data_IF_262866612446
#
_entry.id   IF_262866612446
#
_cell.length_a   1.000
_cell.length_b   1.000
_cell.length_c   1.000
_cell.angle_alpha   90.00
_cell.angle_beta   90.00
_cell.angle_gamma   90.00
#
_symmetry.space_group_name_H-M   'P 1'
#
loop_
_entity.id
_entity.type
_entity.pdbx_description
1 polymer ?
#
# COMPACT_ATOMS: atom_id res chain seq x y z
N UNK A 1 -29.07 17.66 -52.40
CA UNK A 1 -29.71 17.78 -53.47
C UNK A 1 -30.16 16.13 -53.94
N UNK A 2 -31.31 15.80 -53.82
CA UNK A 2 -31.81 14.79 -54.71
C UNK A 2 -32.66 14.56 -56.05
N UNK A 3 -32.55 14.02 -57.07
CA UNK A 3 -32.98 14.04 -58.16
C UNK A 3 -34.36 13.14 -58.09
N UNK A 4 -35.14 13.98 -58.37
CA UNK A 4 -36.92 13.30 -58.94
C UNK A 4 -36.82 12.57 -59.93
N UNK A 5 -37.85 11.36 -59.63
CA UNK A 5 -38.01 10.41 -60.82
C UNK A 5 -39.17 10.71 -62.30
N UNK A 6 -39.58 10.24 -62.97
CA UNK A 6 -40.30 10.75 -63.92
C UNK A 6 -41.66 10.34 -64.09
N UNK A 7 -42.30 10.60 -64.64
CA UNK A 7 -44.10 10.24 -64.59
C UNK A 7 -44.12 9.41 -66.04
N UNK A 8 -45.72 8.74 -65.80
CA UNK A 8 -45.87 7.04 -66.94
C UNK A 8 -46.54 8.07 -68.20
N UNK A 9 -46.34 6.72 -69.41
CA UNK A 9 -47.13 7.27 -70.84
C UNK A 9 -48.53 6.19 -70.20
N UNK A 10 -49.34 7.17 -71.06
CA UNK A 10 -50.74 6.38 -71.69
C UNK A 10 -50.89 5.11 -72.08
N UNK A 11 -51.82 4.34 -72.01
CA UNK A 11 -52.15 3.06 -72.95
C UNK A 11 -53.86 2.81 -72.65
N UNK A 12 -54.08 2.49 -73.77
CA UNK A 12 -55.53 2.47 -74.65
C UNK A 12 -56.71 1.37 -73.83
N UNK A 13 -58.09 1.91 -73.47
CA UNK A 13 -59.31 1.27 -73.45
C UNK A 13 -59.07 -0.18 -74.27
N UNK A 14 -59.90 -0.88 -73.81
CA UNK A 14 -60.52 -2.07 -74.72
C UNK A 14 -62.05 -2.20 -74.70
N UNK A 15 -63.08 -2.96 -75.14
CA UNK A 15 -64.18 -2.61 -75.91
C UNK A 15 -65.27 -3.65 -74.87
N UNK A 16 -66.39 -3.60 -75.19
CA UNK A 16 -67.64 -3.63 -74.44
C UNK A 16 -67.84 -5.03 -74.40
N UNK A 17 -67.71 -6.09 -74.76
CA UNK A 17 -67.65 -7.79 -74.95
C UNK A 17 -67.49 -8.42 -73.98
N UNK A 18 -66.21 -7.78 -73.10
CA UNK A 18 -66.08 -8.20 -71.78
C UNK A 18 -66.46 -8.20 -70.76
N UNK A 19 -67.39 -6.93 -70.89
CA UNK A 19 -68.05 -6.45 -68.91
C UNK A 19 -68.80 -7.52 -68.47
N UNK A 20 -69.84 -8.17 -69.61
CA UNK A 20 -70.97 -9.52 -69.10
C UNK A 20 -70.49 -10.76 -68.50
N UNK A 21 -68.86 -10.98 -69.28
CA UNK A 21 -68.20 -12.16 -68.42
C UNK A 21 -67.67 -12.10 -67.10
N UNK A 22 -67.54 -10.64 -66.87
CA UNK A 22 -67.17 -10.56 -65.39
C UNK A 22 -67.59 -10.21 -64.03
N UNK A 23 -68.53 -9.42 -64.86
CA UNK A 23 -70.13 -9.71 -63.79
C UNK A 23 -70.59 -10.97 -63.71
N UNK A 24 -70.66 -11.77 -63.73
CA UNK A 24 -70.89 -13.06 -63.89
C UNK A 24 -70.04 -13.91 -63.10
N UNK A 25 -68.87 -13.74 -63.20
CA UNK A 25 -67.59 -14.56 -62.23
C UNK A 25 -67.42 -13.48 -61.19
N UNK A 26 -67.32 -12.51 -60.81
CA UNK A 26 -67.13 -11.46 -59.78
C UNK A 26 -69.00 -11.90 -58.73
N UNK A 27 -69.64 -12.16 -58.79
CA UNK A 27 -71.24 -11.89 -57.68
C UNK A 27 -70.83 -13.41 -57.49
N UNK A 28 -70.43 -15.03 -58.53
CA UNK A 28 -70.39 -15.70 -57.91
C UNK A 28 -69.06 -16.00 -57.06
N UNK A 29 -68.05 -15.28 -57.02
CA UNK A 29 -66.86 -14.58 -56.06
C UNK A 29 -67.05 -14.19 -54.82
N UNK A 30 -68.48 -13.72 -54.99
CA UNK A 30 -68.70 -12.58 -54.05
C UNK A 30 -69.48 -13.88 -53.28
N UNK A 31 -70.19 -14.58 -53.29
CA UNK A 31 -70.99 -15.22 -52.59
C UNK A 31 -70.13 -16.90 -52.38
N UNK A 32 -69.38 -17.06 -52.67
CA UNK A 32 -67.78 -18.02 -52.25
C UNK A 32 -67.24 -17.36 -51.06
N UNK A 33 -67.12 -16.04 -51.08
CA UNK A 33 -66.51 -15.42 -50.06
C UNK A 33 -67.09 -15.23 -49.17
N UNK A 34 -68.06 -14.80 -48.88
CA UNK A 34 -69.25 -14.69 -47.70
C UNK A 34 -69.02 -16.04 -47.30
N UNK A 35 -69.36 -17.03 -47.69
CA UNK A 35 -69.13 -18.28 -47.40
C UNK A 35 -68.12 -18.65 -46.62
N UNK A 36 -66.78 -18.39 -46.80
CA UNK A 36 -65.48 -18.56 -46.53
C UNK A 36 -65.69 -17.62 -45.33
N UNK A 37 -66.09 -16.11 -45.36
CA UNK A 37 -65.71 -15.55 -44.19
C UNK A 37 -66.28 -16.05 -43.39
N UNK A 38 -67.68 -16.86 -43.28
CA UNK A 38 -68.82 -17.04 -42.31
C UNK A 38 -68.65 -18.71 -41.97
N UNK A 39 -67.55 -19.62 -42.66
CA UNK A 39 -66.72 -20.39 -42.54
C UNK A 39 -65.43 -20.54 -41.58
N UNK A 40 -64.56 -19.35 -41.75
CA UNK A 40 -63.81 -18.97 -40.80
C UNK A 40 -64.68 -18.44 -39.66
N UNK A 41 -65.87 -17.52 -39.47
CA UNK A 41 -66.22 -17.05 -38.58
C UNK A 41 -67.08 -18.38 -37.83
N UNK A 42 -67.27 -19.00 -38.39
CA UNK A 42 -68.15 -20.48 -37.49
C UNK A 42 -66.92 -20.66 -37.01
N UNK A 43 -65.92 -21.23 -37.48
CA UNK A 43 -64.79 -22.27 -37.66
C UNK A 43 -63.84 -21.40 -35.76
N UNK A 44 -63.57 -20.16 -36.16
CA UNK A 44 -63.03 -19.02 -34.93
C UNK A 44 -64.01 -19.18 -33.89
N UNK A 45 -65.23 -20.09 -33.76
CA UNK A 45 -66.28 -20.06 -32.75
C UNK A 45 -66.43 -21.17 -31.90
N UNK A 46 -65.80 -22.30 -32.46
CA UNK A 46 -65.53 -23.76 -32.29
C UNK A 46 -64.35 -23.66 -31.32
N UNK A 47 -63.05 -23.04 -31.81
CA UNK A 47 -61.94 -23.30 -30.98
C UNK A 47 -61.91 -22.37 -29.94
N UNK A 48 -62.53 -21.64 -29.85
CA UNK A 48 -62.32 -20.59 -28.66
C UNK A 48 -63.03 -21.22 -27.19
N UNK A 49 -64.03 -22.19 -27.27
CA UNK A 49 -64.33 -23.29 -26.29
C UNK A 49 -63.69 -24.32 -25.48
N UNK A 50 -62.21 -24.38 -26.08
CA UNK A 50 -61.63 -25.52 -25.12
C UNK A 50 -60.52 -24.92 -24.94
N UNK A 51 -59.70 -24.19 -24.74
CA UNK A 51 -58.75 -23.43 -24.30
C UNK A 51 -59.16 -22.64 -23.10
N UNK A 52 -59.56 -23.36 -22.27
CA UNK A 52 -60.12 -23.04 -20.74
C UNK A 52 -58.06 -22.01 -20.24
N UNK A 53 -58.06 -21.27 -21.08
CA UNK A 53 -56.51 -20.48 -19.90
C UNK A 53 -56.84 -20.17 -18.41
N UNK A 54 -56.84 -20.92 -17.70
CA UNK A 54 -55.86 -20.43 -16.78
C UNK A 54 -55.67 -18.88 -17.11
N UNK A 55 -56.21 -17.74 -15.89
CA UNK A 55 -55.65 -16.78 -16.55
C UNK A 55 -54.55 -16.56 -15.93
N UNK A 56 -53.26 -15.85 -16.49
CA UNK A 56 -52.34 -16.01 -15.86
C UNK A 56 -52.31 -15.64 -13.97
N UNK A 57 -52.19 -16.09 -13.22
CA UNK A 57 -51.93 -15.83 -11.91
C UNK A 57 -51.42 -14.35 -11.56
N UNK A 58 -52.11 -13.19 -11.27
CA UNK A 58 -51.01 -11.88 -11.01
C UNK A 58 -49.81 -12.15 -10.47
N UNK A 59 -48.63 -11.22 -10.91
CA UNK A 59 -47.25 -11.60 -10.28
C UNK A 59 -47.42 -11.13 -8.88
N UNK A 60 -48.13 -10.41 -7.87
CA UNK A 60 -48.64 -10.06 -6.86
C UNK A 60 -49.03 -11.19 -6.16
N UNK A 61 -50.72 -12.17 -6.82
CA UNK A 61 -50.95 -12.95 -6.56
C UNK A 61 -50.17 -14.11 -6.38
N UNK A 62 -49.48 -14.39 -7.52
CA UNK A 62 -47.63 -15.44 -7.04
C UNK A 62 -47.35 -15.44 -6.36
N UNK A 63 -46.60 -14.07 -6.05
CA UNK A 63 -45.42 -13.65 -4.78
C UNK A 63 -46.18 -13.56 -3.37
N UNK A 64 -47.49 -13.71 -3.10
CA UNK A 64 -48.02 -14.15 -2.39
C UNK A 64 -47.80 -15.49 -1.52
N UNK A 65 -48.40 -16.12 -2.78
CA UNK A 65 -48.40 -17.49 -2.70
C UNK A 65 -47.22 -18.36 -2.67
N UNK A 66 -46.38 -17.75 -3.30
CA UNK A 66 -45.07 -18.10 -3.08
C UNK A 66 -44.15 -18.08 -1.31
N UNK A 67 -44.02 -16.55 -1.34
CA UNK A 67 -43.70 -16.07 0.59
C UNK A 67 -44.66 -15.47 1.50
N UNK A 68 -45.95 -15.46 0.70
CA UNK A 68 -46.72 -14.85 1.54
C UNK A 68 -46.93 -15.29 2.79
N UNK A 69 -48.08 -14.42 4.02
CA UNK A 69 -48.46 -15.35 5.05
C UNK A 69 -49.10 -16.69 4.51
N UNK A 70 -49.73 -16.50 3.77
CA UNK A 70 -51.27 -17.97 3.42
C UNK A 70 -49.87 -19.26 2.47
N UNK A 71 -48.88 -18.59 2.53
CA UNK A 71 -47.85 -19.55 1.81
C UNK A 71 -47.22 -20.86 2.38
N UNK A 72 -47.38 -20.61 4.06
CA UNK A 72 -46.28 -21.19 4.77
C UNK A 72 -45.32 -21.17 5.28
N UNK A 73 -44.27 -19.90 4.26
CA UNK A 73 -43.36 -19.52 4.06
C UNK A 73 -42.53 -19.40 5.62
N UNK A 74 -41.44 -19.85 6.37
CA UNK A 74 -41.20 -19.51 7.62
C UNK A 74 -39.39 -18.52 7.45
N UNK A 75 -39.52 -17.06 7.43
CA UNK A 75 -38.04 -16.66 7.12
C UNK A 75 -37.38 -17.16 8.38
N UNK A 76 -37.62 -17.20 9.22
CA UNK A 76 -36.90 -17.48 10.90
C UNK A 76 -36.50 -19.14 10.76
N UNK A 77 -36.81 -20.23 9.64
CA UNK A 77 -36.34 -21.04 9.59
C UNK A 77 -35.53 -21.42 8.48
N UNK A 78 -33.99 -22.04 8.61
CA UNK A 78 -33.51 -22.25 7.49
C UNK A 78 -34.23 -22.96 6.62
N UNK A 79 -33.32 -23.31 5.26
CA UNK A 79 -33.75 -24.54 4.05
C UNK A 79 -33.28 -25.57 4.91
N UNK A 80 -33.92 -26.60 4.88
CA UNK A 80 -33.82 -28.17 5.52
C UNK A 80 -33.56 -28.54 6.46
N UNK A 81 -35.05 -27.17 7.48
CA UNK A 81 -34.31 -27.72 8.90
C UNK A 81 -34.58 -28.99 9.19
N UNK A 82 -33.56 -29.39 10.43
CA UNK A 82 -32.96 -30.51 10.75
C UNK A 82 -32.53 -31.95 9.84
N UNK A 83 -32.67 -31.32 8.55
CA UNK A 83 -31.71 -31.99 7.41
C UNK A 83 -30.19 -31.31 7.14
N UNK A 84 -29.46 -31.74 5.94
CA UNK A 84 -27.53 -31.49 5.98
C UNK A 84 -28.23 -29.88 5.92
N UNK A 85 -26.83 -29.75 6.18
CA UNK A 85 -26.12 -28.11 6.46
C UNK A 85 -26.48 -27.38 5.17
N UNK A 86 -27.04 -26.22 4.95
CA UNK A 86 -27.17 -25.20 3.72
C UNK A 86 -26.16 -25.35 3.23
N UNK A 87 -25.06 -25.11 1.86
CA UNK A 87 -24.21 -24.72 1.16
C UNK A 87 -24.78 -23.37 0.55
N UNK A 88 -24.34 -22.83 0.89
CA UNK A 88 -23.82 -20.79 0.48
C UNK A 88 -22.46 -20.79 0.22
N UNK A 89 -22.93 -20.60 -1.34
CA UNK A 89 -21.93 -20.27 -2.44
C UNK A 89 -21.10 -18.73 -2.01
N UNK A 90 -20.30 -17.99 -1.83
CA UNK A 90 -19.97 -16.71 -1.71
C UNK A 90 -18.99 -16.17 -2.93
N UNK A 91 -19.12 -15.48 -3.56
CA UNK A 91 -17.96 -14.89 -4.76
C UNK A 91 -18.36 -13.14 -4.49
N UNK A 92 -16.99 -12.58 -4.39
CA UNK A 92 -16.70 -11.13 -4.50
C UNK A 92 -16.29 -10.58 -5.48
N UNK A 93 -17.05 -9.21 -5.68
CA UNK A 93 -16.65 -8.52 -6.52
C UNK A 93 -15.82 -6.90 -5.86
N UNK A 94 -14.28 -7.14 -6.32
CA UNK A 94 -13.50 -5.73 -5.62
C UNK A 94 -13.90 -4.59 -7.00
N UNK A 95 -15.14 -3.29 -6.69
CA UNK A 95 -15.23 -2.36 -6.99
C UNK A 95 -13.96 -1.25 -6.70
N UNK A 96 -13.08 -1.04 -5.81
CA UNK A 96 -12.62 -0.15 -5.29
C UNK A 96 -11.71 -0.66 -4.26
N UNK A 97 -10.46 -0.31 -3.99
CA UNK A 97 -9.38 -1.01 -3.08
C UNK A 97 -8.36 0.06 -2.53
N UNK A 98 -8.43 0.99 -1.42
CA UNK A 98 -8.18 2.06 -0.97
C UNK A 98 -8.18 1.81 0.14
N UNK A 99 -7.38 3.33 0.53
CA UNK A 99 -6.99 4.04 2.04
C UNK A 99 -6.32 2.39 3.10
N UNK A 100 -5.12 2.09 2.10
CA UNK A 100 -4.52 1.31 3.31
C UNK A 100 -3.77 2.05 4.41
N UNK A 101 -4.27 1.91 5.77
CA UNK A 101 -3.85 2.95 6.53
C UNK A 101 -2.45 2.37 7.48
N UNK A 102 -1.64 2.29 7.97
CA UNK A 102 -0.18 1.88 8.73
C UNK A 102 -0.37 2.25 9.93
N UNK A 103 -1.51 3.61 10.43
CA UNK A 103 -1.39 4.09 11.33
C UNK A 103 -2.45 3.42 12.45
N UNK A 104 -3.66 3.19 11.66
CA UNK A 104 -4.89 1.94 12.43
C UNK A 104 -5.03 0.67 12.12
N UNK A 105 -3.51 0.37 10.94
CA UNK A 105 -3.55 -1.28 10.67
C UNK A 105 -4.92 -1.85 9.96
N UNK A 106 -5.56 -0.99 9.06
CA UNK A 106 -6.59 -1.25 8.63
C UNK A 106 -6.73 -1.03 6.92
N UNK A 107 -7.78 -1.27 6.00
CA UNK A 107 -7.90 -1.17 4.97
C UNK A 107 -9.10 -0.97 4.27
N UNK A 108 -9.60 0.31 3.45
CA UNK A 108 -11.25 0.21 3.15
C UNK A 108 -11.25 -0.50 1.78
N UNK A 109 -11.94 -1.25 1.48
CA UNK A 109 -12.71 -1.56 0.40
C UNK A 109 -14.17 -1.66 0.16
N UNK A 110 -14.36 -1.08 -1.28
CA UNK A 110 -15.97 -1.45 -1.66
C UNK A 110 -15.90 -2.65 -2.82
N UNK A 111 -17.02 -3.62 -2.02
CA UNK A 111 -17.14 -4.43 -2.71
C UNK A 111 -18.77 -4.81 -3.31
N UNK A 112 -19.15 -5.85 -3.98
CA UNK A 112 -20.26 -6.40 -4.02
C UNK A 112 -20.36 -7.68 -3.64
N UNK A 113 -21.09 -7.91 -2.47
CA UNK A 113 -20.40 -9.44 -1.98
C UNK A 113 -21.91 -10.14 -2.61
N UNK A 114 -21.94 -11.50 -3.39
CA UNK A 114 -22.85 -12.42 -3.81
C UNK A 114 -23.01 -13.71 -3.34
N UNK A 115 -24.13 -13.92 -2.48
CA UNK A 115 -24.44 -15.03 -2.11
C UNK A 115 -25.56 -15.81 -2.53
N UNK A 116 -25.21 -16.85 -3.17
CA UNK A 116 -26.31 -18.20 -3.83
C UNK A 116 -26.58 -19.43 -3.32
N UNK A 117 -27.49 -19.72 -2.64
CA UNK A 117 -28.24 -20.89 -1.97
C UNK A 117 -28.88 -21.52 -2.22
N UNK A 118 -29.24 -22.81 -2.05
CA UNK A 118 -30.61 -23.69 -2.99
C UNK A 118 -31.62 -23.29 -0.89
N UNK A 119 -33.06 -22.75 -1.84
CA UNK A 119 -34.19 -23.36 -0.56
C UNK A 119 -35.46 -23.88 -1.60
N UNK A 120 -35.27 -24.99 -1.35
CA UNK A 120 -36.36 -25.76 -2.04
C UNK A 120 -37.75 -25.50 -2.00
N UNK A 121 -37.93 -24.30 -0.43
CA UNK A 121 -39.28 -24.02 -0.88
C UNK A 121 -39.61 -22.72 -1.70
N UNK A 122 -38.67 -22.13 -1.95
CA UNK A 122 -38.91 -20.97 -2.81
C UNK A 122 -39.06 -21.56 -4.57
N UNK A 123 -38.96 -22.90 -4.88
CA UNK A 123 -38.72 -23.43 -6.06
C UNK A 123 -40.51 -23.27 -6.82
N UNK A 124 -40.47 -23.02 -7.89
CA UNK A 124 -41.57 -22.41 -8.54
C UNK A 124 -41.98 -22.90 -9.95
N UNK A 125 -43.24 -23.62 -10.65
CA UNK A 125 -43.31 -24.44 -11.62
C UNK A 125 -44.15 -23.75 -12.80
N UNK A 126 -45.38 -22.76 -11.92
CA UNK A 126 -46.25 -22.16 -12.02
C UNK A 126 -46.32 -20.83 -12.91
N UNK A 127 -44.83 -20.37 -12.62
CA UNK A 127 -45.07 -18.88 -13.65
C UNK A 127 -43.61 -19.35 -14.75
N UNK A 128 -43.55 -19.02 -15.96
CA UNK A 128 -42.96 -19.34 -16.87
C UNK A 128 -41.39 -18.70 -17.06
N UNK A 129 -41.20 -17.87 -16.55
CA UNK A 129 -39.96 -17.57 -16.13
C UNK A 129 -38.93 -18.24 -15.25
N UNK A 130 -37.97 -18.12 -16.02
CA UNK A 130 -36.80 -19.11 -15.26
C UNK A 130 -36.08 -18.25 -14.04
N UNK A 131 -36.52 -17.00 -14.30
CA UNK A 131 -35.72 -16.33 -12.90
C UNK A 131 -36.82 -14.98 -12.23
N UNK A 132 -36.92 -14.59 -11.54
CA UNK A 132 -37.78 -13.60 -10.74
C UNK A 132 -36.52 -12.97 -10.12
N UNK A 133 -36.43 -11.29 -10.53
CA UNK A 133 -35.96 -10.35 -10.53
C UNK A 133 -37.21 -9.79 -9.15
N UNK A 134 -36.71 -9.80 -7.89
CA UNK A 134 -37.47 -8.88 -6.73
C UNK A 134 -36.99 -7.85 -6.32
N UNK A 135 -37.82 -6.92 -5.74
CA UNK A 135 -37.51 -5.40 -4.95
C UNK A 135 -36.52 -6.07 -3.23
N UNK A 136 -35.67 -5.04 -3.15
CA UNK A 136 -34.95 -5.76 -1.90
C UNK A 136 -35.60 -5.74 -1.06
N UNK A 137 -37.18 -4.42 -0.49
CA UNK A 137 -37.93 -5.30 0.11
C UNK A 137 -38.26 -6.26 0.56
N UNK A 138 -38.17 -7.15 0.06
CA UNK A 138 -39.07 -8.53 -0.20
C UNK A 138 -37.71 -9.45 0.67
N UNK A 139 -36.54 -9.02 0.88
CA UNK A 139 -35.02 -9.77 1.08
C UNK A 139 -35.58 -10.18 2.68
N UNK A 140 -36.56 -9.25 3.24
CA UNK A 140 -36.77 -9.65 5.03
C UNK A 140 -38.11 -10.49 4.56
N UNK A 141 -38.94 -11.35 3.51
CA UNK A 141 -39.70 -12.43 3.90
C UNK A 141 -38.86 -13.29 3.50
N UNK A 142 -37.41 -13.51 3.73
CA UNK A 142 -36.90 -14.52 3.17
C UNK A 142 -36.12 -15.13 4.00
N UNK A 143 -35.62 -16.31 4.28
CA UNK A 143 -34.20 -17.07 5.08
C UNK A 143 -33.26 -16.54 4.27
N UNK A 144 -32.19 -15.64 5.29
CA UNK A 144 -30.98 -15.13 4.56
C UNK A 144 -29.63 -15.96 5.48
N UNK A 145 -28.63 -16.27 4.64
CA UNK A 145 -27.42 -16.30 5.53
C UNK A 145 -27.07 -15.40 6.91
N UNK A 146 -26.31 -15.73 7.48
CA UNK A 146 -26.00 -14.89 8.89
C UNK A 146 -24.36 -14.56 8.93
N UNK A 147 -23.90 -14.03 7.12
CA UNK A 147 -22.98 -14.30 6.83
C UNK A 147 -22.51 -12.68 7.68
N UNK A 148 -21.26 -12.27 8.25
CA UNK A 148 -20.43 -11.24 8.90
C UNK A 148 -19.09 -11.51 8.58
N UNK A 149 -18.74 -10.35 8.57
CA UNK A 149 -17.08 -10.44 8.10
C UNK A 149 -16.26 -10.06 9.83
N UNK A 150 -15.57 -11.30 10.25
CA UNK A 150 -14.88 -11.04 11.36
C UNK A 150 -13.58 -10.20 11.61
N UNK A 151 -12.87 -9.79 10.92
CA UNK A 151 -12.39 -8.72 10.96
C UNK A 151 -12.61 -7.30 10.62
N UNK A 152 -13.38 -6.94 10.83
CA UNK A 152 -14.50 -5.49 10.79
C UNK A 152 -14.12 -4.32 11.36
N UNK A 153 -13.92 -3.53 11.15
CA UNK A 153 -14.32 -2.46 12.12
C UNK A 153 -15.15 -1.61 12.06
N UNK A 154 -15.68 -1.06 10.92
CA UNK A 154 -16.86 -0.61 10.64
C UNK A 154 -17.46 -0.73 8.82
N UNK A 155 -18.47 -0.93 8.60
CA UNK A 155 -19.23 -0.87 7.78
C UNK A 155 -20.54 -0.26 7.10
N UNK A 156 -20.54 0.04 6.29
CA UNK A 156 -21.54 0.75 5.47
C UNK A 156 -21.92 0.23 4.66
N UNK A 157 -23.85 0.53 4.59
CA UNK A 157 -24.49 -0.17 3.50
C UNK A 157 -24.16 1.00 2.29
N UNK A 158 -25.38 0.95 1.36
CA UNK A 158 -25.20 1.89 -0.09
C UNK A 158 -26.46 1.72 -0.46
N UNK A 159 -27.19 2.93 -0.31
CA UNK A 159 -28.74 3.22 -0.22
C UNK A 159 -29.07 4.60 -0.82
N UNK A 160 -27.89 4.64 -2.37
CA UNK A 160 -28.29 5.98 -3.07
C UNK A 160 -28.44 5.23 -4.49
N UNK A 161 -29.87 5.48 -5.31
CA UNK A 161 -30.99 6.08 -5.06
C UNK A 161 -31.85 5.48 -4.43
N UNK A 162 -31.63 4.23 -4.56
CA UNK A 162 -32.45 3.27 -3.77
C UNK A 162 -31.75 2.15 -3.52
N UNK A 163 -32.01 0.97 -2.58
CA UNK A 163 -31.12 0.03 -1.72
C UNK A 163 -30.17 -0.59 -2.83
N UNK A 164 -28.77 -0.61 -2.87
CA UNK A 164 -27.92 -1.26 -3.46
C UNK A 164 -27.93 -2.92 -3.26
N UNK A 165 -29.04 -3.76 -3.49
CA UNK A 165 -29.29 -4.62 -3.28
C UNK A 165 -29.93 -5.32 -4.12
N UNK A 166 -29.62 -7.07 -4.62
CA UNK A 166 -30.44 -7.64 -5.50
C UNK A 166 -31.12 -8.98 -5.01
N UNK A 167 -32.31 -9.03 -5.55
CA UNK A 167 -32.67 -10.73 -5.14
C UNK A 167 -33.22 -10.97 -6.54
N UNK A 168 -32.43 -12.08 -6.38
CA UNK A 168 -32.88 -13.28 -7.95
C UNK A 168 -33.43 -14.73 -7.39
N UNK A 169 -34.21 -15.12 -7.34
CA UNK A 169 -35.39 -16.26 -6.94
C UNK A 169 -35.24 -17.14 -8.53
N UNK A 170 -34.37 -18.33 -8.69
CA UNK A 170 -34.49 -18.92 -9.81
C UNK A 170 -35.37 -20.25 -9.93
N UNK A 171 -36.49 -20.77 -11.04
CA UNK A 171 -37.69 -21.63 -10.82
C UNK A 171 -36.90 -23.53 -10.05
N UNK A 172 -36.00 -23.34 -9.67
CA UNK A 172 -35.13 -24.32 -9.29
C UNK A 172 -35.07 -23.89 -7.90
N UNK A 173 -35.50 -23.22 -7.30
CA UNK A 173 -35.47 -22.48 -5.64
C UNK A 173 -33.99 -22.30 -5.41
N UNK A 174 -32.96 -21.78 -6.30
CA UNK A 174 -31.72 -21.00 -6.17
C UNK A 174 -31.99 -19.67 -6.09
N UNK A 175 -31.10 -19.37 -5.03
CA UNK A 175 -31.55 -17.55 -4.72
C UNK A 175 -30.08 -16.82 -4.97
N UNK A 176 -30.46 -16.41 -5.35
CA UNK A 176 -28.82 -14.99 -5.95
C UNK A 176 -29.13 -13.83 -5.04
N UNK A 177 -28.42 -13.37 -4.13
CA UNK A 177 -28.51 -12.10 -2.87
C UNK A 177 -27.36 -11.73 -3.45
N UNK A 178 -27.02 -10.05 -3.76
CA UNK A 178 -26.33 -9.74 -4.19
C UNK A 178 -26.10 -8.26 -3.10
N UNK A 179 -25.12 -7.79 -2.57
CA UNK A 179 -25.10 -6.33 -1.90
C UNK A 179 -23.92 -5.88 -2.09
N UNK A 180 -24.04 -4.19 -1.90
CA UNK A 180 -22.83 -3.61 -2.34
C UNK A 180 -22.21 -3.18 -0.67
N UNK A 181 -20.97 -3.21 -0.47
CA UNK A 181 -20.75 -2.66 0.81
C UNK A 181 -19.53 -2.00 0.24
N UNK A 182 -19.39 -1.04 1.81
CA UNK A 182 -17.88 -0.29 2.24
C UNK A 182 -17.80 -0.67 3.42
N UNK A 183 -16.60 -1.53 3.28
CA UNK A 183 -15.77 -2.01 4.71
C UNK A 183 -14.70 -1.55 5.21
N UNK A 184 -14.37 -1.40 6.21
CA UNK A 184 -12.72 -1.47 6.64
C UNK A 184 -12.40 -2.42 7.34
N UNK A 185 -11.43 -2.95 7.34
CA UNK A 185 -11.26 -4.54 7.81
C UNK A 185 -9.85 -4.18 8.58
N UNK A 186 -9.76 -4.72 9.51
CA UNK A 186 -8.39 -5.13 10.39
C UNK A 186 -7.07 -6.09 9.11
N UNK A 187 -6.41 -5.41 9.31
CA UNK A 187 -5.11 -5.70 8.28
C UNK A 187 -3.77 -5.90 9.56
N UNK A 188 -3.59 -6.61 10.30
CA UNK A 188 -2.59 -6.29 11.27
C UNK A 188 -1.27 -6.39 10.09
N UNK A 189 -0.21 -5.46 9.88
CA UNK A 189 0.73 -5.27 8.99
C UNK A 189 2.35 -5.53 10.27
N UNK A 190 3.16 -6.38 9.47
CA UNK A 190 4.78 -6.17 9.89
C UNK A 190 5.52 -5.24 8.88
N UNK A 191 6.15 -4.69 10.23
CA UNK A 191 6.26 -3.40 9.40
C UNK A 191 8.23 -3.23 9.54
N UNK A 192 8.45 -4.32 9.93
CA UNK A 192 10.41 -4.45 9.82
C UNK A 192 10.80 -4.30 8.77
N UNK A 193 10.47 -4.74 7.47
CA UNK A 193 11.35 -4.10 6.01
C UNK A 193 10.19 -3.10 5.39
N UNK A 194 9.86 -1.79 6.10
CA UNK A 194 9.23 -0.63 5.66
C UNK A 194 10.28 -0.08 5.36
N UNK A 195 10.27 0.60 3.91
CA UNK A 195 9.60 0.67 2.77
C UNK A 195 9.03 -0.60 1.94
N UNK A 196 10.46 -1.00 2.13
CA UNK A 196 10.34 -2.76 0.87
C UNK A 196 9.17 -3.75 1.51
N UNK A 197 8.31 -3.72 1.71
CA UNK A 197 7.44 -4.87 2.66
C UNK A 197 6.67 -5.08 1.44
N UNK A 198 6.16 -6.17 1.99
CA UNK A 198 5.12 -6.74 1.18
C UNK A 198 3.80 -7.30 2.50
N UNK A 199 2.56 -6.87 2.30
CA UNK A 199 1.77 -6.56 3.04
C UNK A 199 0.43 -8.23 2.67
N UNK A 200 0.05 -8.45 3.78
CA UNK A 200 -0.86 -9.57 3.41
C UNK A 200 -1.82 -9.32 4.43
N UNK A 201 -2.93 -8.68 3.47
CA UNK A 201 -4.40 -7.94 3.84
C UNK A 201 -5.18 -9.51 4.17
N UNK A 202 -6.31 -9.75 5.10
CA UNK A 202 -7.30 -10.91 5.33
C UNK A 202 -8.75 -10.30 5.23
N UNK A 203 -9.89 -11.17 4.39
CA UNK A 203 -10.71 -10.57 4.54
C UNK A 203 -11.42 -11.89 4.93
N UNK A 204 -12.08 -12.47 5.90
CA UNK A 204 -12.74 -13.51 6.56
C UNK A 204 -14.29 -13.66 6.58
N UNK A 205 -15.02 -14.03 6.09
CA UNK A 205 -16.19 -14.17 6.00
C UNK A 205 -16.60 -15.32 7.17
N UNK A 206 -17.53 -15.15 8.10
CA UNK A 206 -17.51 -16.01 9.19
C UNK A 206 -19.32 -16.07 9.15
N UNK A 207 -20.07 -17.08 9.50
CA UNK A 207 -21.77 -17.42 10.57
C UNK A 207 -21.33 -17.05 11.77
N UNK A 208 -22.61 -16.10 12.28
CA UNK A 208 -22.33 -15.79 13.65
C UNK A 208 -23.32 -16.55 14.53
N UNK A 209 -24.26 -17.57 13.81
CA UNK A 209 -25.60 -17.68 14.98
C UNK A 209 -25.37 -19.12 14.25
N UNK A 210 -24.78 -19.65 13.02
CA UNK A 210 -25.39 -21.41 12.55
C UNK A 210 -23.65 -21.71 12.68
N UNK A 211 -24.11 -23.27 13.28
CA UNK A 211 -22.72 -24.12 13.46
C UNK A 211 -22.73 -24.45 11.74
N UNK A 212 -21.42 -25.61 11.76
CA UNK A 212 -21.18 -25.79 10.45
C UNK A 212 -21.95 -27.52 10.03
N UNK A 213 -23.21 -27.76 11.01
CA UNK A 213 -23.86 -29.16 11.17
C UNK A 213 -25.05 -27.93 10.25
N UNK A 214 -25.23 -26.44 10.51
CA UNK A 214 -26.30 -25.97 9.67
C UNK A 214 -26.26 -25.33 8.48
N UNK A 215 -24.92 -24.77 8.51
CA UNK A 215 -24.64 -23.17 7.48
C UNK A 215 -23.13 -23.69 7.15
N UNK A 216 -22.96 -23.97 5.98
CA UNK A 216 -21.37 -23.91 5.37
C UNK A 216 -21.70 -22.83 4.14
N UNK A 217 -20.21 -21.89 4.24
CA UNK A 217 -19.72 -21.22 3.24
C UNK A 217 -18.62 -21.85 2.08
N UNK A 218 -18.88 -21.77 1.05
CA UNK A 218 -18.14 -21.57 0.14
C UNK A 218 -17.58 -20.85 -0.99
N UNK A 219 -15.99 -20.83 -1.19
CA UNK A 219 -16.08 -20.19 -2.60
C UNK A 219 -16.81 -20.75 -3.78
N UNK A 220 -16.94 -20.04 -4.59
CA UNK A 220 -17.55 -20.29 -6.11
C UNK A 220 -16.21 -20.75 -7.32
N UNK A 221 -16.35 -21.83 -7.51
CA UNK A 221 -15.51 -22.71 -8.55
C UNK A 221 -14.74 -21.91 -8.85
N UNK A 222 -14.98 -20.94 -9.68
CA UNK A 222 -14.36 -19.76 -10.77
C UNK A 222 -14.81 -18.72 -10.39
N UNK A 223 -13.79 -17.94 -10.13
CA UNK A 223 -13.85 -16.58 -10.29
C UNK A 223 -14.46 -16.15 -8.71
N UNK A 224 -14.08 -16.90 -7.88
CA UNK A 224 -14.48 -16.44 -6.44
C UNK A 224 -14.41 -15.05 -6.32
N UNK A 225 -12.95 -14.44 -6.22
CA UNK A 225 -13.04 -13.11 -6.10
C UNK A 225 -12.13 -12.47 -7.59
N UNK A 226 -13.42 -11.71 -7.94
CA UNK A 226 -12.95 -10.64 -8.86
C UNK A 226 -12.58 -9.32 -8.38
N UNK A 227 -11.82 -8.62 -9.45
CA UNK A 227 -11.30 -7.04 -9.47
C UNK A 227 -11.94 -6.39 -10.47
N UNK A 228 -12.46 -5.50 -10.49
CA UNK A 228 -12.62 -4.35 -11.16
C UNK A 228 -11.22 -4.03 -12.29
N UNK A 229 -11.40 -3.85 -13.28
CA UNK A 229 -10.80 -3.69 -14.79
C UNK A 229 -10.07 -2.14 -14.37
N UNK A 230 -8.54 -2.15 -14.57
CA UNK A 230 -8.01 -0.98 -14.17
C UNK A 230 -8.10 -0.41 -12.54
N UNK A 231 -8.27 -0.93 -11.67
CA UNK A 231 -7.76 -0.76 -10.57
C UNK A 231 -6.25 -0.81 -9.60
N UNK A 232 -5.66 0.51 -9.85
CA UNK A 232 -4.74 0.85 -8.88
C UNK A 232 -5.26 1.40 -7.93
N UNK A 233 -3.72 1.18 -6.98
CA UNK A 233 -3.37 1.57 -5.78
C UNK A 233 -2.29 2.73 -6.07
N UNK A 234 -2.52 3.98 -5.19
CA UNK A 234 -0.93 4.84 -5.25
C UNK A 234 0.12 4.45 -4.25
N UNK A 235 0.11 3.66 -3.43
CA UNK A 235 0.84 3.41 -3.05
C UNK A 235 1.44 1.56 -2.78
N UNK A 236 0.66 0.96 -3.20
CA UNK A 236 0.78 -0.72 -3.07
C UNK A 236 0.47 -1.09 -4.80
N UNK A 237 0.88 -2.20 -5.34
CA UNK A 237 0.49 -3.01 -6.47
C UNK A 237 -0.26 -4.20 -5.57
N UNK A 238 -1.16 -4.50 -6.07
CA UNK A 238 -2.27 -5.72 -5.63
C UNK A 238 -2.01 -6.58 -6.65
N UNK A 239 -1.36 -8.22 -5.86
CA UNK A 239 -1.19 -9.20 -7.03
C UNK A 239 -2.78 -9.72 -7.93
N UNK A 240 -2.20 -10.50 -8.46
CA UNK A 240 -3.04 -11.05 -9.65
C UNK A 240 -3.93 -12.20 -8.85
N UNK A 241 -2.62 -12.75 -7.86
CA UNK A 241 -2.55 -14.12 -7.21
C UNK A 241 -3.42 -14.10 -5.75
N UNK A 242 -4.53 -14.56 -5.56
CA UNK A 242 -5.49 -14.26 -4.39
C UNK A 242 -5.72 -15.75 -3.62
N UNK A 243 -5.13 -16.04 -2.47
CA UNK A 243 -5.22 -17.50 -1.49
C UNK A 243 -6.57 -17.56 -1.00
N UNK A 244 -7.16 -17.96 -1.77
CA UNK A 244 -8.86 -18.55 -1.25
C UNK A 244 -8.46 -19.74 0.10
N UNK A 245 -8.50 -19.61 1.28
CA UNK A 245 -8.67 -20.62 2.50
C UNK A 245 -9.82 -20.71 3.33
N UNK A 246 -9.89 -22.02 3.95
CA UNK A 246 -11.17 -22.23 5.09
C UNK A 246 -10.68 -22.08 6.51
N UNK A 247 -11.28 -20.78 7.01
CA UNK A 247 -10.17 -20.49 8.65
C UNK A 247 -11.61 -21.46 9.37
N UNK A 248 -12.44 -22.27 9.10
CA UNK A 248 -13.38 -22.72 10.56
C UNK A 248 -12.92 -22.24 11.87
N UNK A 249 -13.75 -21.93 12.66
CA UNK A 249 -13.07 -21.17 14.00
C UNK A 249 -13.87 -22.18 14.98
N UNK A 250 -13.63 -22.13 15.80
CA UNK A 250 -14.17 -23.37 17.17
C UNK A 250 -13.87 -22.65 18.34
N UNK A 251 -15.58 -22.36 18.33
CA UNK A 251 -15.68 -21.40 19.72
C UNK A 251 -16.14 -22.36 20.99
N UNK A 252 -16.07 -21.86 22.35
CA UNK A 252 -17.14 -23.12 23.44
C UNK A 252 -18.59 -23.09 23.18
N UNK A 253 -19.10 -22.29 22.08
CA UNK A 253 -20.56 -22.16 21.62
C UNK A 253 -20.59 -23.56 19.98
N UNK A 254 -19.89 -23.91 19.91
CA UNK A 254 -19.56 -25.03 18.57
C UNK A 254 -18.71 -24.69 17.49
N UNK A 255 -18.43 -25.45 16.34
CA UNK A 255 -17.79 -25.28 15.20
C UNK A 255 -18.72 -24.10 14.09
N UNK A 256 -17.88 -23.38 14.07
CA UNK A 256 -18.67 -22.68 12.60
C UNK A 256 -17.68 -22.15 11.21
N UNK A 257 -18.42 -21.95 10.60
CA UNK A 257 -17.80 -21.89 9.18
C UNK A 257 -17.24 -20.20 9.19
N UNK A 258 -15.75 -20.80 7.90
CA UNK A 258 -15.27 -19.09 7.93
C UNK A 258 -14.40 -19.85 6.71
N UNK A 259 -14.90 -18.47 5.84
CA UNK A 259 -13.86 -19.04 4.54
C UNK A 259 -12.91 -16.98 4.37
N UNK A 260 -11.72 -17.44 4.07
CA UNK A 260 -11.16 -16.29 3.97
C UNK A 260 -10.59 -15.79 2.06
N UNK A 261 -10.16 -15.09 2.13
CA UNK A 261 -9.22 -14.60 1.09
C UNK A 261 -8.26 -13.53 1.53
N UNK A 262 -6.63 -14.06 0.90
CA UNK A 262 -5.61 -13.43 1.54
C UNK A 262 -5.30 -11.95 0.15
N UNK A 263 -5.17 -10.57 0.39
CA UNK A 263 -4.54 -9.91 -0.94
C UNK A 263 -3.34 -9.71 -0.39
N UNK A 264 -2.19 -9.72 -1.22
CA UNK A 264 -0.89 -9.87 -1.41
C UNK A 264 -0.32 -8.40 -1.80
N UNK A 265 -0.17 -6.96 -1.11
CA UNK A 265 0.15 -5.84 -1.37
C UNK A 265 1.52 -5.30 -1.14
N UNK A 266 2.31 -5.44 -2.33
CA UNK A 266 3.23 -5.04 -2.43
C UNK A 266 3.39 -3.17 -2.67
N UNK A 267 4.60 -2.93 -1.66
CA UNK A 267 4.40 -1.22 -1.59
C UNK A 267 5.34 -0.76 -2.81
N UNK A 268 5.35 0.34 -3.16
CA UNK A 268 5.76 0.90 -4.13
C UNK A 268 6.77 1.42 -3.63
N UNK A 269 8.31 1.91 -3.59
CA UNK A 269 9.07 2.49 -3.53
C UNK A 269 9.31 3.66 -4.06
N UNK A 270 8.46 4.37 -4.52
CA UNK A 270 8.87 5.71 -5.74
C UNK A 270 9.10 6.90 -4.34
N UNK A 271 7.82 7.06 -3.88
CA UNK A 271 7.36 7.95 -3.04
C UNK A 271 8.47 7.86 -2.03
N UNK A 272 9.15 7.06 -1.68
CA UNK A 272 10.00 7.10 -0.19
C UNK A 272 11.45 6.97 -0.68
N UNK A 273 11.78 6.92 -2.10
CA UNK A 273 13.06 7.15 -2.42
C UNK A 273 13.37 8.39 -2.34
N UNK A 274 11.88 9.58 -3.59
CA UNK A 274 12.08 11.00 -3.64
C UNK A 274 12.19 11.05 -2.51
N UNK A 275 11.23 11.24 -1.47
CA UNK A 275 11.13 12.05 0.16
C UNK A 275 11.90 11.71 1.14
N UNK A 276 12.36 10.44 1.43
CA UNK A 276 13.58 9.43 2.26
C UNK A 276 14.75 9.56 2.42
N UNK A 277 14.75 8.75 1.04
CA UNK A 277 16.11 8.20 0.95
C UNK A 277 17.38 9.68 0.31
N UNK A 278 16.42 10.00 -1.08
CA UNK A 278 17.49 10.51 -1.85
C UNK A 278 17.93 12.40 -0.61
N UNK A 279 17.28 13.30 -0.46
CA UNK A 279 17.07 13.99 0.65
C UNK A 279 18.79 13.15 2.06
N UNK A 280 17.96 12.68 2.72
CA UNK A 280 19.29 11.81 3.27
C UNK A 280 20.63 11.91 3.57
N UNK A 281 20.50 10.55 1.59
CA UNK A 281 21.59 10.64 0.78
C UNK A 281 22.65 12.15 0.81
N UNK A 282 22.24 13.11 0.74
CA UNK A 282 22.43 14.60 -0.20
C UNK A 282 23.03 15.21 1.48
N UNK A 283 22.15 14.83 2.68
CA UNK A 283 22.68 15.52 4.14
C UNK A 283 23.88 15.07 4.29
N UNK A 284 24.02 13.63 3.90
CA UNK A 284 25.40 13.32 4.50
C UNK A 284 26.35 13.59 3.37
N UNK A 285 26.26 13.68 2.69
CA UNK A 285 27.06 14.25 1.37
C UNK A 285 27.72 15.60 1.80
N UNK A 286 26.52 16.51 2.05
CA UNK A 286 26.50 18.02 2.06
C UNK A 286 27.81 17.93 3.64
N UNK A 287 27.70 17.01 4.83
CA UNK A 287 28.48 17.02 5.62
C UNK A 287 29.54 16.49 5.33
N UNK A 288 30.37 15.65 4.50
CA UNK A 288 31.58 15.74 3.77
C UNK A 288 32.43 16.93 3.53
N UNK A 289 31.87 17.89 2.85
CA UNK A 289 32.19 19.02 2.74
C UNK A 289 32.74 19.98 3.50
N UNK A 290 32.40 20.02 4.92
CA UNK A 290 33.33 20.09 6.25
C UNK A 290 34.69 19.69 5.71
N UNK A 291 35.16 18.38 5.13
CA UNK A 291 36.62 18.01 5.16
C UNK A 291 37.51 18.60 4.00
N UNK A 292 36.38 19.58 3.15
CA UNK A 292 37.26 20.36 2.48
C UNK A 292 37.77 21.65 2.50
N UNK A 293 36.64 21.98 3.39
CA UNK A 293 37.00 23.58 4.16
C UNK A 293 38.07 23.41 5.17
N UNK A 294 39.18 24.56 4.85
CA UNK A 294 40.16 24.70 6.05
C UNK A 294 39.69 24.79 7.14
N UNK A 295 41.33 23.92 7.81
CA UNK A 295 40.98 23.65 9.31
C UNK A 295 40.73 24.75 10.27
N UNK A 296 41.42 26.09 9.93
CA UNK A 296 40.85 27.08 10.60
C UNK A 296 40.16 28.04 10.31
N UNK A 297 38.87 27.96 9.81
CA UNK A 297 37.28 28.55 9.61
C UNK A 297 36.25 27.65 10.04
N UNK A 298 36.87 27.70 11.81
CA UNK A 298 36.26 27.07 12.39
C UNK A 298 34.65 27.84 12.53
N UNK A 299 34.22 28.76 12.55
CA UNK A 299 32.92 29.20 12.23
C UNK A 299 32.07 28.13 11.12
N UNK A 300 32.70 28.53 10.19
CA UNK A 300 32.27 27.54 8.83
C UNK A 300 31.97 26.07 8.89
N UNK A 301 33.14 25.20 9.39
CA UNK A 301 32.69 24.21 10.11
C UNK A 301 31.85 23.66 10.78
N UNK A 302 31.48 24.63 12.02
CA UNK A 302 30.81 23.94 12.89
C UNK A 302 29.40 24.30 12.99
N UNK A 303 28.98 25.63 11.37
CA UNK A 303 27.83 26.03 11.12
C UNK A 303 27.28 24.70 10.24
N UNK A 304 27.90 24.31 9.20
CA UNK A 304 27.79 23.25 8.92
C UNK A 304 27.50 21.79 9.34
N UNK A 305 28.22 21.65 9.92
CA UNK A 305 28.13 20.07 10.78
C UNK A 305 26.82 20.26 11.16
N UNK A 306 26.44 21.63 12.62
CA UNK A 306 25.13 21.36 13.27
C UNK A 306 24.04 21.85 12.66
N UNK A 307 23.97 22.29 11.37
CA UNK A 307 22.66 22.34 10.37
C UNK A 307 22.24 21.23 9.90
N UNK A 308 23.79 20.37 9.15
CA UNK A 308 23.52 19.12 8.94
C UNK A 308 22.65 18.11 9.87
N UNK A 309 22.95 18.25 11.15
CA UNK A 309 22.65 17.16 12.24
C UNK A 309 21.18 17.47 12.51
N UNK A 310 20.79 18.96 12.64
CA UNK A 310 19.44 19.30 12.53
C UNK A 310 18.43 18.81 11.63
N UNK A 311 19.34 18.91 10.65
CA UNK A 311 18.09 18.98 9.08
C UNK A 311 18.14 17.30 8.82
N UNK A 312 18.83 16.98 9.41
CA UNK A 312 18.80 14.62 9.51
C UNK A 312 18.51 14.50 10.67
N UNK A 313 18.00 15.38 11.96
CA UNK A 313 17.25 15.07 13.20
C UNK A 313 15.58 15.40 12.58
N UNK A 314 15.55 16.63 11.81
CA UNK A 314 14.12 17.20 11.40
C UNK A 314 13.50 15.89 10.89
N UNK A 315 14.24 15.80 10.01
CA UNK A 315 13.84 14.31 8.80
C UNK A 315 13.55 13.25 9.18
N UNK A 316 14.67 12.74 10.27
CA UNK A 316 14.13 11.55 10.75
C UNK A 316 12.82 11.40 11.57
N UNK A 317 12.59 12.63 12.23
CA UNK A 317 11.33 12.85 13.03
C UNK A 317 10.47 12.79 12.32
N UNK A 318 10.06 13.24 11.56
CA UNK A 318 8.98 13.85 10.14
C UNK A 318 8.45 12.15 9.82
N UNK A 319 9.93 11.33 9.30
CA UNK A 319 9.56 10.24 8.32
C UNK A 319 8.53 9.04 9.67
N UNK A 320 8.93 9.23 11.19
CA UNK A 320 7.90 8.75 11.64
C UNK A 320 6.55 9.05 12.07
N UNK A 321 6.19 10.44 12.23
CA UNK A 321 5.27 10.80 12.40
C UNK A 321 4.12 10.25 11.68
N UNK A 322 3.97 9.90 10.39
CA UNK A 322 3.36 8.78 9.43
C UNK A 322 2.73 7.59 9.69
N UNK A 323 4.12 7.11 10.83
CA UNK A 323 3.92 5.52 10.71
C UNK A 323 3.37 5.56 12.28
N UNK A 324 2.60 3.92 12.44
CA UNK A 324 2.40 3.44 13.65
C UNK A 324 3.69 3.49 15.03
N UNK A 325 3.72 3.98 15.74
CA UNK A 325 4.38 3.33 17.52
C UNK A 325 4.43 2.03 17.10
N UNK A 326 5.81 1.06 16.94
CA UNK A 326 5.52 -0.27 16.71
C UNK A 326 7.13 -0.19 17.77
N UNK A 327 7.11 -1.43 18.50
CA UNK A 327 7.91 -1.82 19.12
C UNK A 327 9.72 -2.43 18.84
N UNK A 328 9.76 -2.95 17.73
CA UNK A 328 10.75 -3.10 16.54
C UNK A 328 11.11 -2.05 15.50
N UNK A 329 12.23 -2.49 15.21
CA UNK A 329 13.28 -1.48 14.34
C UNK A 329 12.59 -1.71 12.67
N UNK A 330 12.55 -0.64 12.09
CA UNK A 330 12.05 -0.85 10.58
C UNK A 330 13.52 -0.40 10.07
N UNK A 331 13.47 -0.87 8.30
CA UNK A 331 14.50 -0.73 7.20
C UNK A 331 15.01 1.12 7.84
N UNK A 332 14.07 1.73 7.55
CA UNK A 332 13.91 3.02 7.22
C UNK A 332 14.63 3.43 8.34
N UNK A 333 14.51 2.54 9.71
CA UNK A 333 15.22 3.32 11.18
C UNK A 333 16.56 3.28 11.06
N UNK A 334 16.51 1.62 10.66
CA UNK A 334 18.38 1.41 10.56
C UNK A 334 18.94 2.66 9.38
N UNK A 335 18.39 3.21 8.53
CA UNK A 335 19.11 3.82 7.27
C UNK A 335 19.40 5.24 7.81
N UNK A 336 18.15 5.76 8.33
CA UNK A 336 18.23 7.09 9.58
C UNK A 336 19.21 7.27 10.42
N UNK A 337 19.30 6.22 11.32
CA UNK A 337 20.02 6.53 12.18
C UNK A 337 21.60 6.10 11.74
N UNK A 338 21.92 5.41 10.95
CA UNK A 338 23.13 5.27 10.05
C UNK A 338 23.69 6.40 9.79
N UNK A 339 22.80 6.96 8.84
CA UNK A 339 22.73 8.26 8.09
C UNK A 339 23.54 9.37 9.53
N UNK A 340 22.51 9.41 10.36
CA UNK A 340 22.42 10.46 11.18
C UNK A 340 23.64 10.32 12.05
N UNK A 341 24.33 8.94 12.15
CA UNK A 341 26.15 8.63 12.61
C UNK A 341 27.04 8.94 12.05
N UNK A 342 26.71 9.04 10.89
CA UNK A 342 27.73 9.56 9.73
C UNK A 342 27.80 11.10 9.77
N UNK A 343 26.85 11.41 9.59
CA UNK A 343 26.65 13.44 9.96
C UNK A 343 26.99 13.44 11.32
N UNK A 344 26.68 12.70 12.53
CA UNK A 344 27.29 13.32 13.63
C UNK A 344 29.13 12.91 13.61
N UNK A 345 29.38 11.82 13.57
CA UNK A 345 31.07 11.74 13.00
C UNK A 345 31.60 12.77 12.34
N UNK A 346 31.27 12.91 11.03
CA UNK A 346 31.67 14.55 10.62
C UNK A 346 31.86 15.71 11.46
N UNK A 347 30.59 15.74 12.37
CA UNK A 347 31.08 16.74 13.39
C UNK A 347 32.28 16.67 14.63
N UNK A 348 31.90 15.56 14.75
CA UNK A 348 33.53 14.86 15.80
C UNK A 348 34.50 14.78 15.35
N UNK A 349 34.76 14.43 13.57
CA UNK A 349 36.15 14.49 13.14
C UNK A 349 36.58 16.12 13.29
N UNK A 350 35.97 17.32 13.17
CA UNK A 350 36.19 18.23 13.42
C UNK A 350 36.73 18.69 14.69
N UNK A 351 35.75 18.13 15.64
CA UNK A 351 36.05 18.51 17.10
C UNK A 351 37.56 17.79 16.70
N UNK A 352 37.73 16.78 16.61
CA UNK A 352 39.44 16.00 16.95
C UNK A 352 40.10 16.67 15.98
N UNK A 353 40.01 17.11 14.92
CA UNK A 353 41.32 18.05 14.09
C UNK A 353 41.40 19.48 14.51
N UNK A 354 40.47 19.77 15.46
CA UNK A 354 40.47 21.29 16.05
C UNK A 354 41.77 21.23 17.33
N UNK A 355 41.27 20.21 18.21
CA UNK A 355 41.70 19.52 19.46
C UNK A 355 43.25 19.74 18.75
N UNK A 356 43.41 18.56 18.24
CA UNK A 356 45.02 18.77 17.99
C UNK A 356 45.45 19.99 17.25
N UNK A 357 45.33 20.63 16.45
CA UNK A 357 45.74 22.05 15.99
C UNK A 357 46.07 22.99 17.37
N UNK A 358 44.63 22.72 18.27
CA UNK A 358 44.61 23.63 19.51
C UNK A 358 45.82 23.42 20.43
N UNK A 359 46.09 21.92 20.57
CA UNK A 359 47.23 21.56 21.51
C UNK A 359 48.55 22.20 21.60
N UNK A 360 48.86 23.06 20.38
CA UNK A 360 50.19 22.93 19.63
C UNK A 360 50.40 24.66 20.23
N UNK A 361 49.12 25.46 20.26
CA UNK A 361 49.01 26.68 21.11
C UNK A 361 49.34 27.07 22.37
N UNK A 362 48.70 26.26 23.25
CA UNK A 362 48.85 26.21 24.64
C UNK A 362 50.06 25.09 24.89
N UNK A 363 50.93 24.65 24.39
CA UNK A 363 52.40 23.88 24.43
C UNK A 363 52.99 25.08 24.16
N UNK A 364 52.97 25.90 23.20
CA UNK A 364 54.10 27.24 23.32
C UNK A 364 53.35 28.63 24.27
N UNK A 365 52.53 28.21 24.74
CA UNK A 365 51.82 29.66 25.72
C UNK A 365 52.74 28.89 27.10
N UNK A 366 52.52 27.52 27.24
CA UNK A 366 53.59 27.09 28.46
C UNK A 366 54.52 27.31 28.63
N UNK A 367 55.45 26.89 27.03
CA UNK A 367 56.91 27.15 26.65
C UNK A 367 57.29 28.86 27.15
N UNK A 368 56.61 29.36 26.54
CA UNK A 368 56.37 31.31 26.34
C UNK A 368 56.78 31.68 28.24
N UNK A 369 55.69 31.18 29.08
CA UNK A 369 55.83 31.32 30.58
C UNK A 369 56.70 30.44 30.98
N UNK A 370 57.11 29.55 30.89
CA UNK A 370 58.40 28.94 31.21
C UNK A 370 59.78 29.28 31.31
N UNK A 371 59.81 30.82 30.01
CA UNK A 371 61.08 31.28 29.35
C UNK A 371 61.04 32.00 29.80
N UNK A 372 59.80 33.04 30.51
CA UNK A 372 60.03 34.32 30.89
C UNK A 372 60.12 34.05 32.35
N UNK A 373 59.50 32.94 33.19
CA UNK A 373 60.15 32.70 34.83
C UNK A 373 62.03 32.22 34.30
N UNK A 374 62.45 31.97 33.58
CA UNK A 374 63.72 31.58 33.42
C UNK A 374 64.24 32.99 32.95
N UNK A 375 63.90 34.08 32.19
CA UNK A 375 64.32 34.98 32.36
C UNK A 375 64.07 35.93 33.36
N UNK A 376 63.58 35.93 34.10
CA UNK A 376 63.02 36.79 35.64
C UNK A 376 63.87 35.74 36.47
N UNK A 377 64.22 34.78 36.71
CA UNK A 377 65.30 34.29 37.46
C UNK A 377 66.58 34.33 37.06
N UNK A 378 67.17 34.44 35.63
CA UNK A 378 68.13 35.56 35.89
C UNK A 378 68.64 36.65 35.94
N UNK A 379 67.80 37.25 35.67
CA UNK A 379 67.53 39.03 36.15
C UNK A 379 67.66 39.22 37.76
N UNK A 380 67.35 38.96 38.72
CA UNK A 380 67.53 38.25 39.87
C UNK A 380 69.03 38.13 40.47
N UNK A 381 69.57 37.15 39.51
CA UNK A 381 70.68 36.38 40.18
C UNK A 381 72.05 37.72 39.28
N UNK A 382 71.47 37.92 38.36
CA UNK A 382 72.12 39.35 37.74
C UNK A 382 72.47 40.83 38.46
N UNK A 383 71.60 40.75 39.90
CA UNK A 383 71.64 42.37 40.15
C UNK A 383 72.21 41.78 41.95
N UNK A 384 72.68 40.81 41.72
CA UNK A 384 73.22 40.61 42.97
C UNK A 384 74.76 40.61 43.49
N UNK A 385 75.43 40.73 41.98
CA UNK A 385 77.12 40.25 41.60
C UNK A 385 77.26 41.75 40.75
N UNK A 386 77.22 43.34 41.71
CA UNK A 386 78.23 44.45 41.44
C UNK A 386 78.60 45.04 42.93
N UNK A 387 79.80 44.39 42.94
CA UNK A 387 80.76 45.07 44.08
C UNK A 387 81.99 44.21 43.95
N UNK A 388 83.35 44.73 43.91
CA UNK A 388 84.77 44.59 43.99
C UNK A 388 85.37 43.95 42.36
N UNK A 389 86.42 45.08 41.58
CA UNK A 389 87.46 44.59 41.30
C UNK A 389 88.09 44.03 40.54
N UNK A 390 88.61 45.29 40.03
CA UNK A 390 90.14 45.67 38.78
C UNK A 390 90.72 44.08 37.98
N UNK A 391 90.67 44.85 36.77
CA UNK A 391 92.08 44.27 36.16
C UNK A 391 92.40 43.22 35.44
N UNK A 392 93.18 43.26 34.33
CA UNK A 392 93.35 43.85 33.09
C UNK A 392 93.37 42.35 32.17
N UNK A 393 93.48 42.55 30.56
CA UNK A 393 93.46 42.02 29.35
C UNK A 393 94.83 40.62 29.52
N UNK A 394 94.61 39.64 28.94
CA UNK A 394 95.57 39.07 27.90
C UNK A 394 95.08 38.18 26.74
N UNK A 395 95.55 38.18 25.68
CA UNK A 395 95.22 37.72 24.36
C UNK A 395 95.89 36.44 24.64
N UNK A 396 95.66 35.40 24.11
CA UNK A 396 96.85 34.01 23.45
C UNK A 396 95.75 33.41 22.35
N UNK A 397 96.49 33.28 21.73
CA UNK A 397 96.20 32.17 20.47
C UNK A 397 96.36 30.87 20.74
N UNK A 398 95.69 30.08 19.83
CA UNK A 398 96.46 28.66 19.05
C UNK A 398 96.08 27.61 19.99
N UNK A 399 95.25 26.65 19.23
CA UNK A 399 95.38 25.33 18.91
C UNK A 399 95.46 24.04 19.90
N UNK A 400 94.83 23.06 19.58
CA UNK A 400 95.43 21.37 19.76
C UNK A 400 93.59 20.73 19.46
N UNK A 401 93.43 20.00 18.81
CA UNK A 401 92.98 18.65 18.05
C UNK A 401 92.68 17.92 19.16
N UNK A 402 91.90 17.37 20.30
CA UNK A 402 92.01 15.93 21.03
C UNK A 402 90.79 15.24 20.83
N UNK A 403 90.65 14.07 19.61
CA UNK A 403 89.52 13.25 19.48
C UNK A 403 89.38 12.77 20.83
N UNK A 404 88.13 13.28 21.38
CA UNK A 404 87.56 12.34 23.07
C UNK A 404 86.35 11.54 22.68
N UNK A 405 85.95 10.85 23.61
CA UNK A 405 85.14 9.18 22.86
C UNK A 405 83.25 9.86 22.54
N UNK A 406 82.80 8.65 22.26
CA UNK A 406 81.53 8.74 21.72
C UNK A 406 80.41 9.21 22.94
N UNK A 407 79.77 9.91 23.44
CA UNK A 407 78.63 10.10 24.13
C UNK A 407 77.08 9.81 22.73
N UNK A 408 76.44 9.30 23.26
CA UNK A 408 74.95 9.18 22.60
C UNK A 408 74.57 10.42 22.13
N UNK A 409 74.61 10.88 21.24
CA UNK A 409 73.69 12.21 20.43
C UNK A 409 72.48 12.43 21.44
N UNK A 410 72.32 13.14 22.36
CA UNK A 410 70.69 13.37 22.91
C UNK A 410 69.77 14.05 21.72
N UNK A 411 68.74 13.63 21.27
CA UNK A 411 67.95 14.27 20.66
C UNK A 411 68.01 15.18 20.72
N UNK A 412 68.72 16.27 19.95
CA UNK A 412 68.36 17.66 19.94
C UNK A 412 67.01 18.08 19.74
N UNK A 413 66.36 18.70 20.46
CA UNK A 413 65.04 19.76 20.81
C UNK A 413 64.46 20.44 19.84
N UNK A 414 63.77 19.64 19.01
CA UNK A 414 62.80 20.32 17.85
C UNK A 414 61.86 21.55 18.23
N UNK A 415 62.75 22.25 16.71
CA UNK A 415 62.20 24.02 17.31
C UNK A 415 60.62 24.24 17.44
N UNK A 416 60.22 25.24 17.84
CA UNK A 416 58.65 25.40 17.63
C UNK A 416 57.73 25.48 16.59
N UNK A 417 58.66 25.68 15.51
CA UNK A 417 58.70 25.42 14.28
C UNK A 417 57.84 24.15 14.03
N UNK A 418 59.10 23.29 14.11
CA UNK A 418 59.13 22.09 13.61
C UNK A 418 57.55 20.94 14.26
N UNK A 419 57.56 21.33 15.75
CA UNK A 419 56.57 21.12 16.51
C UNK A 419 55.36 21.43 15.77
N UNK A 420 55.21 22.50 15.52
CA UNK A 420 53.72 23.41 14.88
C UNK A 420 53.76 22.15 13.48
N UNK A 421 54.75 22.43 12.75
CA UNK A 421 54.21 21.61 10.65
C UNK A 421 54.13 19.99 11.03
N UNK A 422 54.46 19.63 12.49
CA UNK A 422 54.63 18.25 13.00
C UNK A 422 52.39 18.02 13.22
N UNK A 423 51.91 19.04 14.24
CA UNK A 423 50.42 19.18 14.56
C UNK A 423 49.46 19.24 13.10
N UNK A 424 50.67 20.12 12.97
CA UNK A 424 49.59 20.67 11.18
C UNK A 424 49.61 19.83 10.54
N UNK A 425 50.80 19.13 10.18
CA UNK A 425 50.53 17.46 9.00
C UNK A 425 49.54 16.39 9.81
N UNK A 426 49.69 16.20 11.33
CA UNK A 426 48.68 15.29 11.58
C UNK A 426 47.66 15.82 11.40
N UNK A 427 46.94 17.11 11.58
CA UNK A 427 46.11 17.19 10.98
C UNK A 427 45.05 17.43 10.05
N UNK A 428 46.33 17.63 8.93
CA UNK A 428 45.82 17.34 7.70
C UNK A 428 45.85 16.14 7.28
N UNK A 429 46.81 15.09 7.61
CA UNK A 429 46.12 13.87 7.47
C UNK A 429 45.41 13.04 7.90
N UNK A 430 44.58 13.84 9.54
CA UNK A 430 43.08 13.15 9.74
C UNK A 430 42.04 13.65 8.78
N UNK A 431 41.79 14.94 8.06
CA UNK A 431 41.36 15.31 7.34
C UNK A 431 41.20 14.50 5.59
N UNK A 432 42.47 14.62 5.13
CA UNK A 432 42.68 13.65 4.27
C UNK A 432 41.93 12.01 3.77
N UNK A 433 42.26 11.55 5.12
CA UNK A 433 41.93 9.68 5.28
C UNK A 433 40.65 10.36 5.40
N UNK A 434 39.89 11.26 6.37
CA UNK A 434 38.60 11.02 6.51
C UNK A 434 37.52 11.61 4.76
N UNK A 435 38.17 12.34 3.98
CA UNK A 435 37.83 12.46 2.61
C UNK A 435 37.64 11.15 2.11
N UNK A 436 38.65 10.35 2.16
CA UNK A 436 38.24 8.85 1.41
C UNK A 436 37.24 8.03 2.11
N UNK A 437 37.94 8.04 3.65
CA UNK A 437 37.29 6.69 4.31
C UNK A 437 35.77 7.04 4.75
N UNK A 438 34.95 8.36 4.66
CA UNK A 438 33.57 8.29 4.79
C UNK A 438 33.03 8.22 4.05
N UNK A 439 32.93 8.37 2.59
CA UNK A 439 32.29 7.84 1.35
C UNK A 439 32.47 6.59 1.27
N UNK A 440 33.76 6.21 1.34
CA UNK A 440 34.19 4.40 1.02
C UNK A 440 33.17 3.54 1.96
N UNK A 441 33.30 3.78 3.80
CA UNK A 441 32.43 3.35 4.49
C UNK A 441 30.90 3.35 4.05
N UNK A 442 30.42 4.52 3.83
CA UNK A 442 29.45 4.55 3.44
C UNK A 442 29.05 4.31 2.20
N UNK A 443 29.46 3.88 0.81
CA UNK A 443 29.35 3.02 0.02
C UNK A 443 29.43 1.47 0.27
N UNK A 444 29.95 0.81 1.17
CA UNK A 444 30.12 0.11 1.65
C UNK A 444 28.64 -0.28 2.21
N UNK A 445 28.25 0.53 3.22
CA UNK A 445 27.02 0.38 4.32
C UNK A 445 25.76 0.75 3.33
N UNK A 446 25.88 0.96 2.16
CA UNK A 446 24.86 0.81 1.27
C UNK A 446 24.62 -0.08 0.16
N UNK A 447 25.59 -0.68 -0.06
CA UNK A 447 25.62 -1.87 -0.79
C UNK A 447 25.01 -2.95 0.04
N UNK A 448 25.69 -3.15 1.14
CA UNK A 448 24.58 -3.89 2.30
C UNK A 448 23.38 -3.88 2.54
N UNK A 449 23.20 -2.50 2.90
CA UNK A 449 21.78 -2.37 3.32
C UNK A 449 20.92 -2.85 1.82
N UNK A 450 21.18 -1.98 0.31
CA UNK A 450 19.92 -2.43 -0.41
C UNK A 450 20.30 -4.18 -0.84
N UNK A 451 21.55 -4.48 -0.77
CA UNK A 451 21.52 -6.47 -1.03
C UNK A 451 20.87 -6.87 0.01
N UNK A 452 20.75 -6.62 0.94
CA UNK A 452 19.86 -7.76 2.77
C UNK A 452 18.80 -7.15 2.26
N UNK A 453 18.26 -5.61 2.34
CA UNK A 453 16.57 -5.86 2.02
C UNK A 453 16.22 -5.86 0.30
N UNK A 454 16.63 -6.05 -0.57
CA UNK A 454 16.43 -6.78 -1.97
C UNK A 454 16.20 -8.16 -1.87
N UNK A 455 16.82 -9.02 -1.01
CA UNK A 455 16.88 -10.30 -1.02
C UNK A 455 15.81 -10.51 -0.09
N UNK A 456 15.43 -10.02 1.07
CA UNK A 456 14.52 -10.33 2.38
C UNK A 456 13.07 -10.05 1.34
N UNK A 457 13.04 -8.47 0.61
CA UNK A 457 11.56 -8.25 -0.47
C UNK A 457 11.79 -9.57 -1.29
N UNK A 458 12.57 -10.45 -1.96
CA UNK A 458 12.32 -11.29 -2.99
C UNK A 458 12.01 -12.85 -2.41
N UNK A 459 12.35 -12.91 -0.79
CA UNK A 459 12.05 -13.80 -0.10
C UNK A 459 10.50 -13.91 0.59
N UNK A 460 10.52 -12.68 0.87
CA UNK A 460 8.81 -12.28 1.23
C UNK A 460 7.71 -12.10 -0.45
N UNK A 461 8.24 -12.23 -0.98
CA UNK A 461 7.23 -12.30 -2.97
C UNK A 461 6.87 -13.28 -3.30
N UNK A 462 7.93 -14.62 -2.24
CA UNK A 462 7.81 -15.79 -2.40
C UNK A 462 7.09 -16.76 -1.81
N UNK A 463 6.99 -16.00 -0.39
CA UNK A 463 5.79 -17.19 0.43
C UNK A 463 4.46 -16.36 0.69
#
# INVERSE_FOLDING_TARGET
MAPTPPLPGSAASPSSMARIRYLRAAVSGFYLWEAAVLLSLVATKETDSARSRSMPMSPSDFLDKLMGRMSGYDARIRPNFKGPPVNVTCNIFINSFGSIAETTMDYRVNIFLRQNWNDPRLAYSEYPDDSLDLDPSMLDSIWKPDLFFANEKGANFHEVTTDNKLLRIFKNGNVLYSIRLTLILSCPMDLKNFPMDVQTCIMQLESFGYTMNDLIFEWQEKGAVQVAEGLTLPQFLLKEEKDLCYCTKHYNTGKFTCIEVRFHLERQMGYYLIQMYIPSLLIVILSWVSFWINMDAAPARVALGITTVLTMTTQSSGSRASLPKVSYVKAIDIWMAVCLLFVFSALLEYAAVNFVSRQHKELLRFRRKRKKSKDDDTRDSQFSITAYGVGPCVQAKDGITQKGPNNPVQPVPKSPDEMRKVFIDRAKKIDTISRACFPLAFLIFNIFYWVIYKIIRHEDIHQ
#
